data_IF_821487968806
#
_entry.id   IF_821487968806
#
_cell.length_a   1.000
_cell.length_b   1.000
_cell.length_c   1.000
_cell.angle_alpha   90.00
_cell.angle_beta   90.00
_cell.angle_gamma   90.00
#
_symmetry.space_group_name_H-M   'P 1'
#
loop_
_entity.id
_entity.type
_entity.pdbx_description
1 polymer ?
#
# COMPACT_ATOMS: atom_id res chain seq x y z
N UNK A 1 -2.10 15.28 5.25
CA UNK A 1 -2.37 14.03 5.90
C UNK A 1 -2.82 12.91 4.52
N UNK A 2 -1.79 12.71 3.73
CA UNK A 2 -2.22 11.55 3.18
C UNK A 2 -2.54 10.09 3.49
N UNK A 3 -3.99 9.89 3.14
CA UNK A 3 -5.28 8.71 3.23
C UNK A 3 -4.42 7.66 2.93
N UNK A 4 -4.37 6.46 3.78
CA UNK A 4 -3.77 5.49 3.38
C UNK A 4 -5.11 4.73 1.90
N UNK A 5 -4.53 4.55 0.86
CA UNK A 5 -5.43 3.99 -0.30
C UNK A 5 -4.95 3.07 -0.74
N UNK A 6 -5.87 2.26 -1.01
CA UNK A 6 -5.44 0.87 -2.00
C UNK A 6 -4.91 1.00 -3.09
N UNK A 7 -4.24 1.87 -3.72
CA UNK A 7 -3.16 2.37 -4.10
C UNK A 7 -1.96 1.90 -3.88
N UNK A 8 -1.98 2.52 -3.08
CA UNK A 8 -0.43 2.41 -1.95
C UNK A 8 -0.15 1.15 -1.50
N UNK A 9 -1.57 0.53 -0.92
CA UNK A 9 -1.16 -1.56 -0.79
C UNK A 9 -0.86 -1.98 -1.87
N UNK A 10 -1.53 -1.93 -3.38
CA UNK A 10 -0.88 -2.29 -4.38
C UNK A 10 0.10 -1.93 -4.56
N UNK A 11 0.88 -0.89 -4.96
CA UNK A 11 2.05 0.06 -5.11
C UNK A 11 3.40 -1.23 -4.58
N UNK A 12 3.11 -1.22 -2.67
CA UNK A 12 4.00 -1.54 -1.96
C UNK A 12 3.62 -2.73 -2.34
N UNK A 13 3.06 -4.05 -2.26
CA UNK A 13 2.45 -5.52 -1.93
C UNK A 13 3.26 -5.89 -4.13
N UNK A 14 3.05 -4.73 -4.77
CA UNK A 14 2.80 -5.06 -6.33
C UNK A 14 1.77 -6.27 -6.57
N UNK A 15 0.64 -6.27 -6.03
CA UNK A 15 -0.39 -7.17 -6.25
C UNK A 15 -0.23 -8.66 -5.50
N UNK A 16 1.21 -9.00 -4.76
CA UNK A 16 1.56 -10.07 -4.11
C UNK A 16 0.77 -10.11 -2.42
N UNK A 17 0.03 -10.89 -2.76
CA UNK A 17 -0.88 -11.33 -1.18
C UNK A 17 0.19 -11.74 -0.25
N UNK A 18 1.03 -12.73 -0.32
CA UNK A 18 2.61 -12.62 0.95
C UNK A 18 2.80 -11.32 1.38
N UNK A 19 3.44 -10.66 0.28
CA UNK A 19 3.66 -9.66 0.40
C UNK A 19 3.25 -8.45 1.40
N UNK A 20 1.91 -8.51 1.03
CA UNK A 20 0.46 -7.14 1.29
C UNK A 20 0.51 -8.06 3.00
N UNK A 21 0.17 -9.05 3.03
CA UNK A 21 -0.09 -9.88 4.52
C UNK A 21 1.28 -9.44 5.35
N UNK A 22 2.30 -9.77 4.94
CA UNK A 22 3.36 -9.45 5.43
C UNK A 22 3.60 -8.30 6.28
N UNK A 23 3.33 -7.05 5.20
CA UNK A 23 3.01 -5.63 5.56
C UNK A 23 1.88 -5.12 6.44
N UNK A 24 0.95 -5.89 6.23
CA UNK A 24 -0.13 -5.91 7.42
C UNK A 24 0.17 -5.85 8.65
N UNK A 25 0.44 -7.44 8.84
CA UNK A 25 0.82 -8.12 10.21
C UNK A 25 2.21 -7.17 10.57
N UNK A 26 3.04 -6.94 10.23
CA UNK A 26 4.46 -6.02 11.09
C UNK A 26 3.72 -4.67 10.96
N UNK A 27 2.75 -4.35 10.43
CA UNK A 27 2.59 -3.19 10.59
C UNK A 27 0.93 -2.82 12.04
N UNK A 28 0.50 -3.55 11.71
CA UNK A 28 -0.71 -4.04 13.13
C UNK A 28 0.37 -3.96 14.33
N UNK A 29 1.20 -4.98 14.28
CA UNK A 29 2.09 -4.88 15.58
C UNK A 29 2.87 -3.52 15.78
N UNK A 30 3.21 -2.73 14.95
CA UNK A 30 4.16 -2.04 15.43
C UNK A 30 2.88 -0.76 15.99
N UNK A 31 1.75 -0.48 15.16
CA UNK A 31 1.04 0.42 15.98
C UNK A 31 0.44 0.28 16.66
N UNK A 32 0.19 -1.05 17.54
CA UNK A 32 -0.58 -1.75 18.61
C UNK A 32 1.09 -1.34 19.75
N UNK A 33 1.72 -1.49 19.15
CA UNK A 33 3.08 -1.35 20.39
C UNK A 33 3.62 0.32 20.28
N UNK A 34 3.23 0.77 19.49
CA UNK A 34 3.29 2.38 19.62
C UNK A 34 2.04 3.08 20.52
N UNK A 35 0.86 1.98 20.71
CA UNK A 35 -0.47 2.97 21.02
C UNK A 35 -0.92 3.73 19.82
N UNK A 36 -0.57 3.97 18.79
CA UNK A 36 -1.10 4.95 17.63
C UNK A 36 -2.35 4.25 16.93
N UNK A 37 -2.39 2.63 17.09
CA UNK A 37 -3.84 1.84 16.82
C UNK A 37 -4.45 2.35 15.46
N UNK A 38 -3.47 2.78 14.68
CA UNK A 38 -3.87 3.50 13.18
C UNK A 38 -2.49 3.13 12.02
N UNK A 39 -3.10 2.38 11.15
CA UNK A 39 -1.97 2.39 9.85
C UNK A 39 -1.75 3.77 9.43
N UNK A 40 -0.66 3.77 9.28
CA UNK A 40 0.20 5.07 8.38
C UNK A 40 0.51 5.08 7.63
N UNK A 41 0.73 6.01 6.24
CA UNK A 41 1.66 5.96 5.52
C UNK A 41 3.42 5.88 5.96
N UNK A 42 3.29 6.85 6.77
CA UNK A 42 4.79 7.16 7.46
C UNK A 42 4.77 5.59 8.26
N UNK A 43 4.44 5.12 8.51
CA UNK A 43 4.66 3.72 9.76
C UNK A 43 4.36 2.61 8.74
N UNK A 44 4.12 2.50 7.40
CA UNK A 44 4.40 1.61 6.46
C UNK A 44 5.87 1.55 5.87
N UNK A 45 5.97 3.08 5.51
CA UNK A 45 7.06 3.48 4.89
C UNK A 45 8.40 2.97 5.42
N UNK A 46 8.26 2.86 7.28
CA UNK A 46 9.43 1.67 8.06
C UNK A 46 9.73 0.38 7.30
N UNK A 47 8.70 -0.71 6.89
CA UNK A 47 9.04 -1.62 7.18
C UNK A 47 8.98 -2.13 6.01
N UNK A 48 10.18 -2.95 6.17
CA UNK A 48 10.79 -3.70 4.42
C UNK A 48 10.09 -5.18 4.04
N UNK A 49 9.58 -5.19 3.19
CA UNK A 49 8.77 -6.55 2.37
C UNK A 49 10.29 -6.97 1.61
N UNK A 50 9.55 -7.90 0.91
CA UNK A 50 10.12 -8.96 0.19
C UNK A 50 10.65 -8.08 -0.96
N UNK A 51 12.22 -8.11 -1.64
CA UNK A 51 12.89 -7.09 -2.19
C UNK A 51 12.25 -7.21 -4.10
N UNK A 52 11.51 -8.13 -4.60
CA UNK A 52 11.35 -8.26 -5.49
C UNK A 52 10.17 -7.14 -5.58
N UNK A 53 8.97 -7.34 -4.78
CA UNK A 53 7.74 -6.02 -4.32
C UNK A 53 8.30 -4.83 -4.53
N UNK A 54 9.92 -4.50 -3.39
CA UNK A 54 10.35 -3.14 -3.29
C UNK A 54 11.01 -2.62 -4.33
N UNK A 55 11.65 -3.16 -5.10
CA UNK A 55 12.41 -3.22 -6.51
C UNK A 55 11.10 -3.07 -7.38
N UNK A 56 9.93 -3.40 -7.79
CA UNK A 56 9.16 -3.01 -8.60
C UNK A 56 8.02 -1.82 -8.33
N UNK A 57 8.13 -1.77 -6.97
CA UNK A 57 7.37 -0.62 -6.94
C UNK A 57 7.38 0.64 -7.53
N UNK A 58 8.17 1.19 -7.78
CA UNK A 58 8.19 2.75 -8.34
C UNK A 58 7.85 2.87 -9.81
N UNK A 59 7.88 2.19 -10.62
CA UNK A 59 6.98 2.24 -11.57
C UNK A 59 5.43 2.39 -11.43
N UNK A 60 4.81 1.23 -10.66
CA UNK A 60 3.62 1.79 -9.95
C UNK A 60 3.22 3.02 -8.91
N UNK A 61 3.96 3.35 -8.53
CA UNK A 61 3.93 4.81 -7.81
C UNK A 61 3.82 5.51 -8.54
N UNK A 62 4.62 5.63 -9.60
CA UNK A 62 4.50 6.62 -10.69
C UNK A 62 3.15 6.65 -11.46
N UNK A 63 2.55 5.82 -11.92
CA UNK A 63 1.32 5.43 -12.28
C UNK A 63 0.34 5.49 -11.90
N UNK A 64 0.33 5.39 -10.70
CA UNK A 64 -0.77 5.56 -9.77
C UNK A 64 -0.60 7.40 -9.24
N UNK A 65 0.43 7.87 -8.97
CA UNK A 65 0.34 9.01 -8.81
C UNK A 65 -0.31 9.68 -9.53
N UNK A 66 0.25 9.74 -11.50
CA UNK A 66 -0.40 10.42 -12.16
C UNK A 66 -1.35 9.49 -13.02
N UNK A 67 -2.53 8.62 -12.06
CA UNK A 67 -4.01 8.46 -12.09
C UNK A 67 -3.20 8.22 -13.85
N UNK A 68 -2.79 7.41 -14.60
CA UNK A 68 -2.58 6.46 -15.20
C UNK A 68 -2.88 5.01 -15.08
N UNK A 69 -3.01 4.25 -13.57
CA UNK A 69 -3.70 3.54 -13.27
C UNK A 69 -3.91 4.00 -11.81
N UNK A 70 -5.37 2.94 -11.90
CA UNK A 70 -5.96 3.10 -10.12
C UNK A 70 -6.75 1.64 -10.07
N UNK A 71 -6.48 1.31 -8.89
CA UNK A 71 -7.02 -0.15 -7.92
C UNK A 71 -8.47 0.06 -8.17
N UNK A 72 -9.53 1.28 -8.47
CA UNK A 72 -10.62 1.19 -8.73
C UNK A 72 -11.28 1.51 -9.83
N UNK A 73 -11.71 0.14 -9.92
CA UNK A 73 -11.85 -0.35 -11.68
C UNK A 73 -13.09 0.96 -11.80
N UNK A 74 -13.22 0.92 -13.40
CA UNK A 74 -14.22 1.90 -13.97
C UNK A 74 -15.36 2.09 -13.64
N UNK A 75 -15.72 3.10 -12.67
CA UNK A 75 -16.96 3.14 -12.33
C UNK A 75 -18.29 2.96 -13.53
N UNK A 76 -18.86 2.30 -12.96
CA UNK A 76 -19.76 2.04 -13.95
C UNK A 76 -21.23 2.91 -14.17
N UNK A 77 -21.36 3.48 -14.93
CA UNK A 77 -22.41 4.82 -15.03
C UNK A 77 -24.05 4.19 -14.21
N UNK A 78 -24.21 5.33 -13.27
CA UNK A 78 -25.66 5.00 -12.87
C UNK A 78 -26.78 4.78 -13.92
N UNK A 79 -27.10 3.69 -14.39
CA UNK A 79 -28.44 3.24 -15.35
C UNK A 79 -29.78 4.10 -14.55
#
# INVERSE_FOLDING_TARGET
MTQLGSDYLFARSTGHMGSLMNLLRQGCYIAIKSGTERLSIELLNGIRIDSAAELGRRQLETAFRTGNMSTRGPRKPKR
#
